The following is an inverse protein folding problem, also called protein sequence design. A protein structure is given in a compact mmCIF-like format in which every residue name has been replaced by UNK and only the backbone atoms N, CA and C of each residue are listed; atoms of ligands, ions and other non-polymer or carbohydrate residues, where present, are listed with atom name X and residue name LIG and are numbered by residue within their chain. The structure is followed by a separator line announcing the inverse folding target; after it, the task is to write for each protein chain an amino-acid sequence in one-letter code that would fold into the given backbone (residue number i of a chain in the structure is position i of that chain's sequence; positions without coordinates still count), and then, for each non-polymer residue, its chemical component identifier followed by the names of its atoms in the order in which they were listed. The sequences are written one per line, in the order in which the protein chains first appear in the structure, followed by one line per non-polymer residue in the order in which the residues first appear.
data_IF_171338209529
#
_entry.id   IF_171338209529
#
_cell.length_a   1.000
_cell.length_b   1.000
_cell.length_c   1.000
_cell.angle_alpha   90.00
_cell.angle_beta   90.00
_cell.angle_gamma   90.00
#
_symmetry.space_group_name_H-M   'P 1'
#
loop_
_entity.id
_entity.type
_entity.pdbx_description
1 polymer ?
#
# COMPACT_ATOMS: atom_id res chain seq x y z
N UNK A 1 -10.30 54.12 29.79
CA UNK A 1 -11.85 54.02 30.93
C UNK A 1 -12.63 55.08 29.84
N UNK A 2 -13.24 54.53 28.84
CA UNK A 2 -14.29 55.09 27.91
C UNK A 2 -14.65 54.33 27.13
N UNK A 3 -16.63 53.86 27.60
CA UNK A 3 -17.34 53.10 26.87
C UNK A 3 -17.89 54.58 26.05
N UNK A 4 -18.20 53.92 24.44
CA UNK A 4 -18.88 54.79 23.95
C UNK A 4 -20.06 53.72 23.76
N UNK A 5 -21.37 54.67 24.08
CA UNK A 5 -22.53 53.64 24.14
C UNK A 5 -23.40 53.41 22.54
N UNK A 6 -24.32 52.68 23.00
CA UNK A 6 -25.07 51.78 21.64
C UNK A 6 -25.87 52.76 20.65
N UNK A 7 -25.84 52.05 19.33
CA UNK A 7 -26.33 53.00 17.69
C UNK A 7 -27.36 51.42 18.05
N UNK A 8 -28.81 51.83 17.78
CA UNK A 8 -30.16 51.25 16.98
C UNK A 8 -31.31 52.66 16.80
N UNK A 9 -31.95 52.43 16.28
CA UNK A 9 -31.60 52.36 15.13
C UNK A 9 -32.82 53.01 14.11
N UNK A 10 -32.36 52.94 12.76
CA UNK A 10 -33.47 53.90 11.89
C UNK A 10 -34.25 52.88 10.70
N UNK A 11 -35.14 52.95 10.44
CA UNK A 11 -36.46 52.22 9.90
C UNK A 11 -36.34 51.92 8.73
N UNK A 12 -37.26 51.00 8.34
CA UNK A 12 -38.14 49.81 7.22
C UNK A 12 -38.81 51.39 6.61
N UNK A 13 -38.62 51.12 5.25
CA UNK A 13 -39.59 50.86 4.02
C UNK A 13 -39.11 49.34 2.80
N UNK A 14 -39.82 48.52 3.05
CA UNK A 14 -41.41 47.78 2.59
C UNK A 14 -41.17 48.01 1.35
N UNK A 15 -40.93 47.46 0.31
CA UNK A 15 -41.69 46.80 -0.64
C UNK A 15 -42.20 45.33 -0.77
N UNK A 16 -43.02 44.68 -0.51
CA UNK A 16 -43.27 43.83 -0.75
C UNK A 16 -44.02 43.47 -2.14
N UNK A 17 -43.68 42.15 -2.82
CA UNK A 17 -44.50 40.79 -3.39
C UNK A 17 -43.52 40.73 -4.93
N UNK A 18 -43.62 39.15 -4.83
CA UNK A 18 -43.99 38.37 -5.70
C UNK A 18 -42.72 37.07 -5.23
N UNK A 19 -44.00 35.85 -4.98
CA UNK A 19 -43.18 34.78 -4.70
C UNK A 19 -43.48 34.03 -5.68
N UNK A 20 -42.47 33.24 -6.31
CA UNK A 20 -41.83 32.55 -6.93
C UNK A 20 -41.00 31.09 -7.12
N UNK A 21 -41.49 30.47 -7.06
CA UNK A 21 -41.13 28.85 -6.49
C UNK A 21 -39.58 29.21 -6.69
N UNK A 22 -38.36 28.50 -6.46
CA UNK A 22 -37.07 28.26 -7.15
C UNK A 22 -36.51 27.55 -5.52
N UNK A 23 -36.60 26.05 -5.58
CA UNK A 23 -35.72 25.66 -4.43
C UNK A 23 -34.09 26.30 -4.62
N UNK A 24 -33.29 26.55 -4.02
CA UNK A 24 -31.85 26.53 -4.17
C UNK A 24 -31.08 25.55 -4.13
N UNK A 25 -30.54 25.20 -5.31
CA UNK A 25 -29.70 23.66 -5.99
C UNK A 25 -28.84 23.89 -4.15
N UNK A 26 -29.09 22.45 -3.81
CA UNK A 26 -28.43 22.60 -2.50
C UNK A 26 -26.72 21.87 -3.30
N UNK A 27 -25.37 22.60 -2.63
CA UNK A 27 -24.74 22.82 -3.10
C UNK A 27 -23.91 20.76 -2.99
N UNK A 28 -23.86 21.02 -4.18
CA UNK A 28 -23.52 19.68 -4.73
C UNK A 28 -21.49 19.18 -3.81
N UNK A 29 -21.58 18.73 -2.94
CA UNK A 29 -20.16 18.13 -2.03
C UNK A 29 -19.41 17.28 -3.02
N UNK A 30 -18.11 17.56 -3.26
CA UNK A 30 -17.25 16.28 -4.28
C UNK A 30 -17.34 15.33 -3.54
N UNK A 31 -18.12 14.10 -4.27
CA UNK A 31 -18.50 13.14 -3.66
C UNK A 31 -16.57 12.12 -4.24
N UNK A 32 -16.01 11.88 -2.95
CA UNK A 32 -15.19 10.54 -3.24
C UNK A 32 -15.51 9.13 -3.83
N UNK A 33 -14.98 9.15 -4.82
CA UNK A 33 -15.82 8.31 -5.31
C UNK A 33 -15.38 6.81 -4.50
N UNK A 34 -16.44 6.39 -4.29
CA UNK A 34 -16.27 5.62 -3.24
C UNK A 34 -16.87 4.18 -4.20
N UNK A 35 -15.77 2.59 -4.25
CA UNK A 35 -16.28 1.74 -4.67
C UNK A 35 -16.94 1.47 -6.02
N UNK A 36 -16.34 1.03 -7.12
CA UNK A 36 -16.11 0.54 -8.13
C UNK A 36 -16.00 -1.13 -7.21
N UNK A 37 -16.81 -1.54 -6.75
CA UNK A 37 -16.89 -2.94 -6.46
C UNK A 37 -17.30 -3.75 -7.51
N UNK A 38 -16.70 -4.32 -8.15
CA UNK A 38 -16.90 -4.82 -9.86
C UNK A 38 -17.49 -5.93 -8.76
N UNK A 39 -18.78 -6.43 -8.64
CA UNK A 39 -19.48 -7.74 -8.43
C UNK A 39 -18.91 -8.83 -9.63
N UNK A 40 -18.03 -9.86 -9.01
CA UNK A 40 -17.74 -10.89 -9.66
C UNK A 40 -18.36 -11.71 -8.84
N UNK A 41 -19.46 -12.32 -9.51
CA UNK A 41 -20.27 -13.40 -8.85
C UNK A 41 -19.01 -14.72 -8.31
N UNK A 42 -19.49 -15.33 -7.25
CA UNK A 42 -18.60 -16.47 -6.80
C UNK A 42 -19.64 -17.87 -7.34
N UNK A 43 -18.88 -17.92 -8.10
CA UNK A 43 -18.71 -19.16 -8.70
C UNK A 43 -18.14 -20.26 -7.82
N UNK A 44 -18.65 -20.84 -6.76
CA UNK A 44 -18.43 -22.15 -6.19
C UNK A 44 -18.17 -23.14 -7.36
N UNK A 45 -16.84 -23.13 -7.63
CA UNK A 45 -16.75 -24.34 -8.04
C UNK A 45 -14.96 -24.88 -7.78
N UNK A 46 -14.99 -26.29 -7.67
CA UNK A 46 -14.04 -27.07 -6.84
C UNK A 46 -13.18 -26.25 -7.05
N UNK A 47 -12.10 -25.84 -6.18
CA UNK A 47 -10.61 -25.78 -6.16
C UNK A 47 -9.81 -25.13 -6.60
N UNK A 48 -10.16 -23.97 -7.81
CA UNK A 48 -8.97 -23.26 -8.45
C UNK A 48 -9.73 -21.67 -7.95
N UNK A 49 -9.40 -20.65 -7.10
CA UNK A 49 -9.95 -19.71 -7.19
C UNK A 49 -9.34 -19.04 -8.27
N UNK A 50 -10.15 -18.06 -9.10
CA UNK A 50 -8.67 -16.55 -10.11
C UNK A 50 -8.01 -16.24 -9.12
N UNK A 51 -6.54 -16.53 -9.75
CA UNK A 51 -5.58 -16.15 -9.37
C UNK A 51 -4.75 -15.29 -10.25
N UNK A 52 -4.67 -13.82 -10.02
CA UNK A 52 -4.02 -13.24 -10.56
C UNK A 52 -2.37 -13.76 -11.03
N UNK A 53 -2.21 -13.64 -12.15
CA UNK A 53 -0.63 -14.17 -12.69
C UNK A 53 0.42 -13.71 -11.68
N UNK A 54 0.16 -12.40 -11.67
CA UNK A 54 1.28 -11.31 -10.86
C UNK A 54 1.34 -11.43 -9.24
N UNK A 55 0.61 -12.74 -8.78
CA UNK A 55 0.96 -13.24 -7.43
C UNK A 55 0.86 -14.78 -7.78
N UNK A 56 0.81 -15.16 -8.82
CA UNK A 56 1.31 -16.97 -9.12
C UNK A 56 2.80 -16.85 -9.28
N UNK A 57 3.36 -16.09 -9.59
CA UNK A 57 4.78 -15.84 -10.02
C UNK A 57 5.71 -14.85 -9.66
N UNK A 58 4.85 -14.42 -8.13
CA UNK A 58 5.75 -13.81 -7.26
C UNK A 58 6.93 -14.38 -6.95
N UNK A 59 8.35 -14.21 -7.14
CA UNK A 59 9.75 -14.68 -7.13
C UNK A 59 9.41 -15.30 -5.56
N UNK A 60 9.87 -16.29 -4.84
CA UNK A 60 9.91 -16.82 -3.64
C UNK A 60 11.02 -16.83 -2.93
N UNK A 61 12.21 -17.19 -4.18
CA UNK A 61 13.52 -17.34 -3.43
C UNK A 61 14.35 -16.22 -4.49
N UNK A 62 15.36 -16.59 -4.16
CA UNK A 62 16.77 -15.49 -4.64
C UNK A 62 17.27 -15.84 -6.08
N UNK A 63 16.68 -17.01 -6.24
CA UNK A 63 16.94 -17.93 -7.33
C UNK A 63 15.90 -18.24 -8.80
N UNK A 64 15.10 -17.21 -8.26
CA UNK A 64 13.81 -17.21 -8.79
C UNK A 64 14.47 -15.59 -9.78
N UNK A 65 15.25 -14.87 -9.30
CA UNK A 65 15.00 -13.85 -9.55
C UNK A 65 15.86 -13.39 -10.57
N UNK A 66 15.23 -12.96 -12.10
CA UNK A 66 16.14 -13.04 -13.34
C UNK A 66 16.51 -11.85 -13.30
N UNK A 67 18.40 -12.01 -13.50
CA UNK A 67 19.19 -10.85 -14.20
C UNK A 67 19.39 -9.87 -12.99
N UNK A 68 19.73 -10.86 -11.38
CA UNK A 68 19.98 -9.90 -10.60
C UNK A 68 20.90 -11.02 -9.79
N UNK A 69 21.91 -11.36 -10.84
CA UNK A 69 22.91 -12.54 -10.39
C UNK A 69 23.85 -11.76 -9.50
N UNK A 70 24.60 -10.76 -9.61
CA UNK A 70 25.95 -10.07 -9.20
C UNK A 70 25.25 -9.64 -7.42
N UNK A 71 23.88 -8.83 -7.68
CA UNK A 71 23.53 -8.50 -6.48
C UNK A 71 23.20 -10.01 -5.43
N UNK A 72 22.91 -10.72 -5.91
CA UNK A 72 22.31 -12.58 -5.32
C UNK A 72 23.75 -12.89 -4.58
N UNK A 73 24.95 -12.90 -5.41
CA UNK A 73 26.27 -12.99 -5.00
C UNK A 73 26.68 -12.35 -4.26
N UNK A 74 26.73 -11.32 -4.19
CA UNK A 74 27.06 -10.28 -3.05
C UNK A 74 26.27 -10.06 -1.88
N UNK A 75 24.71 -10.57 -1.73
CA UNK A 75 24.62 -10.84 -0.61
C UNK A 75 24.60 -12.01 -0.16
N UNK A 76 25.23 -13.10 -0.60
CA UNK A 76 25.20 -14.23 -0.29
C UNK A 76 26.80 -14.51 0.49
N UNK A 77 27.52 -13.45 0.12
CA UNK A 77 28.76 -14.01 0.65
C UNK A 77 29.05 -12.44 1.78
N UNK A 78 27.68 -11.51 2.03
CA UNK A 78 27.75 -10.92 2.92
C UNK A 78 26.91 -11.31 4.37
N UNK A 79 26.38 -12.52 4.20
CA UNK A 79 25.52 -13.23 5.28
C UNK A 79 26.51 -14.57 5.31
N UNK A 80 27.35 -14.78 4.47
CA UNK A 80 28.78 -15.99 5.18
C UNK A 80 29.22 -14.96 5.90
N UNK A 81 29.82 -14.11 5.54
CA UNK A 81 30.74 -13.18 6.01
C UNK A 81 30.65 -12.59 7.63
N UNK A 82 28.75 -12.66 7.47
CA UNK A 82 28.45 -12.01 9.22
C UNK A 82 28.05 -10.34 9.02
N UNK A 83 28.73 -9.91 7.62
CA UNK A 83 28.55 -8.26 7.48
C UNK A 83 27.49 -7.30 6.46
N UNK A 84 26.43 -8.40 7.43
CA UNK A 84 25.03 -7.72 7.17
C UNK A 84 25.26 -5.88 7.38
N UNK A 85 25.01 -5.36 6.46
CA UNK A 85 24.31 -3.56 5.96
C UNK A 85 23.50 -3.20 6.85
N UNK A 86 23.57 -2.56 7.37
CA UNK A 86 22.31 -1.82 8.28
C UNK A 86 20.85 -1.31 7.67
N UNK A 87 21.44 -0.85 5.73
CA UNK A 87 20.45 -0.26 5.10
C UNK A 87 20.61 -0.86 3.82
N UNK A 88 19.91 -0.99 2.94
CA UNK A 88 19.53 -1.31 1.69
C UNK A 88 19.03 -0.19 0.94
N UNK A 89 20.06 0.42 -0.09
CA UNK A 89 18.88 0.99 -1.50
C UNK A 89 18.95 0.49 -2.55
N UNK A 90 18.04 -0.06 -2.81
CA UNK A 90 17.10 -0.44 -4.05
C UNK A 90 16.95 0.60 -5.02
N UNK A 91 17.72 1.25 -6.46
CA UNK A 91 17.28 2.27 -7.27
C UNK A 91 17.33 1.43 -8.72
N UNK A 92 16.36 1.89 -9.53
CA UNK A 92 16.44 1.21 -11.22
C UNK A 92 15.03 1.98 -11.32
N UNK A 93 14.93 1.79 -12.89
CA UNK A 93 13.64 1.61 -13.58
C UNK A 93 11.79 1.21 -13.25
N UNK A 94 11.79 1.58 -13.19
CA UNK A 94 9.77 1.11 -13.32
C UNK A 94 9.86 -0.87 -13.68
N UNK A 95 9.34 -1.45 -12.59
CA UNK A 95 9.34 -2.96 -12.82
C UNK A 95 10.02 -4.00 -12.99
N UNK A 96 11.26 -3.25 -12.49
CA UNK A 96 12.90 -4.14 -12.34
C UNK A 96 13.16 -4.75 -11.29
N UNK A 97 11.64 -5.49 -10.34
CA UNK A 97 11.95 -6.01 -9.18
C UNK A 97 12.34 -5.57 -7.78
N UNK A 98 12.49 -3.83 -7.84
CA UNK A 98 12.83 -3.60 -6.41
C UNK A 98 12.06 -3.72 -5.22
N UNK A 99 11.09 -3.60 -5.13
CA UNK A 99 10.13 -3.83 -4.40
C UNK A 99 10.08 -5.51 -3.64
N UNK A 100 9.87 -6.56 -4.96
CA UNK A 100 10.13 -7.60 -4.87
C UNK A 100 11.42 -8.19 -4.07
N UNK A 101 12.41 -7.77 -4.74
CA UNK A 101 13.79 -7.84 -3.95
C UNK A 101 14.17 -7.71 -2.92
N UNK A 102 13.52 -6.48 -2.57
CA UNK A 102 13.48 -6.06 -0.57
C UNK A 102 12.80 -6.63 0.27
N UNK A 103 11.33 -7.59 -0.32
CA UNK A 103 10.77 -8.49 -0.04
C UNK A 103 11.75 -9.72 1.09
N UNK A 104 12.15 -9.84 -0.60
CA UNK A 104 12.66 -11.11 -0.11
C UNK A 104 14.18 -11.12 0.86
N UNK A 105 14.63 -9.91 0.81
CA UNK A 105 15.87 -9.73 2.03
C UNK A 105 15.32 -9.36 2.86
N UNK A 106 13.73 -9.02 3.36
CA UNK A 106 13.15 -8.77 4.27
C UNK A 106 13.03 -10.14 5.24
N UNK A 107 11.94 -11.08 4.06
CA UNK A 107 12.18 -12.45 4.64
C UNK A 107 13.93 -13.28 5.09
N UNK A 108 14.56 -12.71 4.17
CA UNK A 108 16.01 -13.56 4.71
C UNK A 108 16.29 -13.07 6.12
N UNK A 109 16.14 -11.86 5.99
CA UNK A 109 16.81 -11.52 7.64
C UNK A 109 15.57 -12.06 8.43
N UNK A 110 14.03 -12.31 8.48
CA UNK A 110 13.49 -12.64 9.27
C UNK A 110 13.46 -13.94 8.96
N UNK A 111 14.02 -15.05 8.71
CA UNK A 111 14.10 -16.75 8.36
C UNK A 111 14.54 -16.92 9.49
N UNK A 112 12.97 -17.70 10.01
CA UNK A 112 12.63 -18.39 11.23
C UNK A 112 12.24 -19.72 10.64
N UNK A 113 12.89 -20.68 11.22
CA UNK A 113 12.57 -22.08 10.74
C UNK A 113 12.61 -22.75 12.08
N UNK A 114 12.35 -23.71 12.08
CA UNK A 114 12.23 -24.94 13.54
C UNK A 114 13.76 -25.39 13.82
N UNK A 115 14.64 -25.48 12.03
CA UNK A 115 15.91 -25.58 12.25
C UNK A 115 16.93 -24.39 12.44
N UNK A 116 16.53 -23.82 11.56
CA UNK A 116 17.20 -22.21 11.63
C UNK A 116 16.79 -20.59 11.91
N UNK A 117 17.30 -20.23 13.30
CA UNK A 117 17.02 -19.09 13.41
C UNK A 117 17.82 -18.02 13.22
N UNK A 118 18.76 -17.93 12.22
CA UNK A 118 19.84 -16.79 11.81
C UNK A 118 19.48 -16.22 10.24
N UNK A 119 20.19 -15.01 10.22
CA UNK A 119 19.34 -14.48 8.95
C UNK A 119 20.80 -15.62 7.94
N UNK A 120 19.66 -15.85 6.86
CA UNK A 120 19.90 -16.71 5.74
C UNK A 120 19.19 -16.41 4.47
N UNK A 121 20.14 -16.48 3.16
CA UNK A 121 19.59 -16.44 1.78
C UNK A 121 18.60 -17.45 1.31
N UNK A 122 19.02 -19.17 2.34
CA UNK A 122 18.47 -20.65 1.62
C UNK A 122 16.74 -19.86 2.63
N UNK A 123 15.85 -19.87 1.24
CA UNK A 123 14.75 -19.82 1.80
C UNK A 123 13.43 -21.41 1.31
N UNK A 124 14.18 -22.27 1.98
CA UNK A 124 13.73 -23.68 1.53
C UNK A 124 12.32 -23.82 1.84
N UNK A 125 11.99 -23.29 2.62
CA UNK A 125 10.66 -24.12 3.84
C UNK A 125 9.70 -22.45 4.11
N UNK A 126 8.32 -22.28 3.77
CA UNK A 126 7.93 -20.93 4.45
C UNK A 126 8.33 -20.93 6.18
N UNK A 127 8.89 -19.99 6.31
CA UNK A 127 9.15 -19.45 7.85
C UNK A 127 8.13 -18.76 8.53
N UNK A 128 8.06 -18.90 9.61
CA UNK A 128 6.67 -18.80 10.64
C UNK A 128 6.29 -17.26 10.28
N UNK A 129 6.95 -16.13 9.82
CA UNK A 129 7.10 -15.05 9.33
C UNK A 129 6.63 -14.46 7.68
N UNK A 130 7.15 -15.58 6.85
CA UNK A 130 6.74 -15.39 5.15
C UNK A 130 4.73 -14.79 5.50
N UNK A 131 4.20 -15.33 6.06
CA UNK A 131 2.18 -14.61 5.54
C UNK A 131 2.20 -13.13 5.48
N UNK A 132 3.09 -12.53 6.66
CA UNK A 132 3.46 -11.17 7.03
C UNK A 132 3.91 -10.53 5.96
N UNK A 133 5.09 -10.86 4.96
CA UNK A 133 5.79 -9.92 4.44
C UNK A 133 5.65 -9.78 2.70
#
# INVERSE_FOLDING_TARGET
MFGAPPVAPEPAQEVALAEAASTPPAAQQPQKPASASSEIAAHEDDGAAYQVLARKYRPRTFEDLIGQEAMVRTLTNAFATGRIAHAFMLTGVRGVGKTTTARLLARALNNETDVIDRPSLELTAHGVHDAAI
#
